data_IF_480057019005
#
_entry.id   IF_480057019005
#
_cell.length_a   1.000
_cell.length_b   1.000
_cell.length_c   1.000
_cell.angle_alpha   90.00
_cell.angle_beta   90.00
_cell.angle_gamma   90.00
#
_symmetry.space_group_name_H-M   'P 1'
#
loop_
_entity.id
_entity.type
_entity.pdbx_description
1 polymer ?
#
# COMPACT_ATOMS: atom_id res chain seq x y z
N UNK A 1 11.90 -9.20 -12.27
CA UNK A 1 11.69 -7.99 -13.35
C UNK A 1 11.47 -6.93 -12.83
N UNK A 2 12.47 -6.22 -13.37
CA UNK A 2 12.96 -4.51 -13.32
C UNK A 2 11.67 -4.09 -14.42
N UNK A 3 10.82 -2.87 -14.11
CA UNK A 3 9.99 -2.14 -14.84
C UNK A 3 9.70 -0.61 -14.47
N UNK A 4 9.51 0.42 -15.31
CA UNK A 4 8.96 1.52 -15.66
C UNK A 4 7.83 1.46 -15.84
N UNK A 5 6.20 2.54 -14.97
CA UNK A 5 5.41 3.30 -15.64
C UNK A 5 5.17 4.44 -15.13
N UNK A 6 4.95 4.94 -15.89
CA UNK A 6 4.77 6.17 -15.65
C UNK A 6 5.68 7.06 -14.90
N UNK A 7 7.13 6.41 -14.81
CA UNK A 7 8.11 7.37 -13.93
C UNK A 7 8.22 6.72 -13.08
N UNK A 8 7.64 5.28 -12.33
CA UNK A 8 7.39 4.72 -11.57
C UNK A 8 7.90 3.56 -11.48
N UNK A 9 9.44 3.47 -11.19
CA UNK A 9 9.81 2.20 -11.19
C UNK A 9 9.42 1.16 -10.52
N UNK A 10 9.42 -0.54 -10.91
CA UNK A 10 8.67 -1.04 -10.05
C UNK A 10 9.49 -2.95 -10.11
N UNK A 11 9.41 -4.02 -9.29
CA UNK A 11 9.61 -4.61 -9.32
C UNK A 11 8.35 -5.80 -9.40
N UNK A 12 8.45 -6.45 -10.53
CA UNK A 12 7.28 -7.62 -11.35
C UNK A 12 7.85 -9.33 -10.82
N UNK A 13 6.97 -9.44 -9.92
CA UNK A 13 7.81 -11.31 -9.82
C UNK A 13 6.10 -11.78 -10.66
N UNK A 14 6.32 -12.68 -11.36
CA UNK A 14 5.13 -13.78 -12.55
C UNK A 14 4.92 -14.61 -11.13
N UNK A 15 4.14 -15.52 -11.76
CA UNK A 15 4.15 -16.83 -10.76
C UNK A 15 4.92 -18.05 -11.82
N UNK A 16 5.90 -18.72 -10.93
CA UNK A 16 6.77 -19.55 -11.16
C UNK A 16 6.69 -20.62 -12.45
N UNK A 17 5.43 -20.72 -12.50
CA UNK A 17 5.33 -21.73 -13.96
C UNK A 17 3.62 -20.79 -14.64
N UNK A 18 4.15 -19.66 -15.07
CA UNK A 18 2.91 -18.75 -15.57
C UNK A 18 2.30 -19.05 -16.93
N UNK A 19 1.04 -19.02 -17.15
CA UNK A 19 0.46 -19.56 -17.88
C UNK A 19 -0.72 -17.99 -18.97
N UNK A 20 -0.53 -17.89 -19.78
CA UNK A 20 -0.93 -16.36 -20.46
C UNK A 20 -2.46 -16.38 -20.28
N UNK A 21 -2.98 -17.76 -20.65
CA UNK A 21 -4.73 -17.88 -20.36
C UNK A 21 -5.12 -17.62 -18.77
N UNK A 22 -4.33 -17.81 -18.11
CA UNK A 22 -5.09 -18.13 -17.05
C UNK A 22 -4.99 -17.03 -15.74
N UNK A 23 -6.16 -16.97 -15.11
CA UNK A 23 -5.98 -15.73 -14.23
C UNK A 23 -5.36 -16.24 -12.92
N UNK A 24 -4.67 -14.97 -12.51
CA UNK A 24 -4.20 -15.01 -10.95
C UNK A 24 -4.23 -13.96 -10.25
N UNK A 25 -4.37 -14.13 -8.64
CA UNK A 25 -4.29 -12.90 -8.18
C UNK A 25 -3.41 -11.97 -8.09
N UNK A 26 -3.11 -11.00 -7.70
CA UNK A 26 -2.53 -9.80 -7.66
C UNK A 26 -1.87 -8.94 -6.10
N UNK A 27 -1.21 -9.12 -5.43
CA UNK A 27 -0.35 -8.23 -4.65
C UNK A 27 0.35 -7.12 -5.17
N UNK A 28 0.01 -6.02 -4.66
CA UNK A 28 0.84 -4.56 -4.15
C UNK A 28 1.16 -4.64 -2.74
N UNK A 29 2.49 -4.81 -3.29
CA UNK A 29 3.70 -4.46 -2.44
C UNK A 29 4.16 -3.36 -2.28
N UNK A 30 3.53 -2.51 -0.76
CA UNK A 30 3.58 -1.43 -0.57
C UNK A 30 5.09 -1.37 0.25
N UNK A 31 6.40 -0.19 -0.29
CA UNK A 31 7.87 -0.25 0.81
C UNK A 31 6.91 0.96 1.94
N UNK A 32 8.28 0.51 3.16
CA UNK A 32 8.04 1.53 3.92
C UNK A 32 9.06 2.56 3.47
N UNK A 33 9.10 4.06 4.43
CA UNK A 33 9.53 5.02 4.55
C UNK A 33 11.38 5.03 4.47
N UNK A 34 12.10 4.03 5.20
CA UNK A 34 13.36 3.49 4.56
C UNK A 34 13.43 3.04 2.98
N UNK A 35 12.46 3.20 1.92
CA UNK A 35 12.91 2.45 0.96
C UNK A 35 11.69 3.45 -0.01
N UNK A 36 11.73 4.60 0.10
CA UNK A 36 11.31 6.07 -0.71
C UNK A 36 12.86 6.16 -1.30
N UNK A 37 12.80 5.98 -2.67
CA UNK A 37 13.35 6.38 -3.57
C UNK A 37 13.33 6.42 -5.32
N UNK A 38 14.11 5.74 -6.08
CA UNK A 38 13.54 5.44 -7.65
C UNK A 38 14.64 4.33 -8.00
N UNK A 39 15.66 3.87 -7.45
CA UNK A 39 16.98 2.79 -7.49
C UNK A 39 16.35 1.42 -7.62
N UNK A 40 14.67 0.88 -8.26
CA UNK A 40 14.01 0.28 -7.95
C UNK A 40 14.49 -1.19 -7.51
N UNK A 41 15.04 -0.73 -6.09
CA UNK A 41 15.53 -2.06 -5.27
C UNK A 41 15.20 -1.92 -4.16
N UNK A 42 15.61 -0.74 -3.24
CA UNK A 42 14.99 -0.40 -1.91
C UNK A 42 14.06 -0.94 -1.82
N UNK A 43 12.72 -0.90 -2.45
CA UNK A 43 11.34 -1.36 -1.94
C UNK A 43 11.30 -2.68 -2.20
N UNK A 44 12.54 -3.52 -2.08
CA UNK A 44 12.59 -4.66 -1.77
C UNK A 44 13.37 -5.65 -0.36
N UNK A 45 12.22 -5.47 0.47
CA UNK A 45 13.26 -5.88 2.07
C UNK A 45 12.74 -6.72 2.05
N UNK A 46 13.07 -7.16 3.44
CA UNK A 46 13.01 -8.98 3.33
C UNK A 46 11.86 -9.55 4.10
N UNK A 47 11.08 -8.77 4.02
CA UNK A 47 9.10 -9.44 4.10
C UNK A 47 9.00 -9.62 3.04
N UNK A 48 9.46 -9.23 1.71
CA UNK A 48 9.57 -9.58 0.29
C UNK A 48 9.77 -10.70 -0.04
N UNK A 49 11.04 -11.06 0.51
CA UNK A 49 11.63 -12.52 0.36
C UNK A 49 10.80 -13.35 0.71
N UNK A 50 9.36 -13.78 1.63
CA UNK A 50 8.67 -14.91 1.22
C UNK A 50 7.76 -15.25 -0.10
N UNK A 51 7.75 -13.88 -0.82
CA UNK A 51 7.28 -14.27 -2.38
C UNK A 51 8.15 -14.59 -2.94
N UNK A 52 9.61 -14.84 -2.99
CA UNK A 52 10.13 -15.48 -4.22
C UNK A 52 10.54 -17.01 -3.44
N UNK A 53 10.12 -17.74 -2.22
CA UNK A 53 10.60 -18.76 -1.90
C UNK A 53 9.36 -19.88 -2.89
N UNK A 54 10.40 -20.94 -2.92
CA UNK A 54 9.57 -21.96 -4.24
C UNK A 54 8.31 -22.50 -3.56
N UNK A 55 8.37 -23.38 -2.26
CA UNK A 55 7.21 -23.86 -1.37
C UNK A 55 6.05 -23.00 -1.58
N UNK A 56 6.55 -21.30 -1.30
CA UNK A 56 5.13 -20.21 -1.40
C UNK A 56 4.47 -19.94 -2.63
N UNK A 57 5.96 -20.08 -3.84
CA UNK A 57 5.16 -19.57 -5.21
C UNK A 57 4.92 -20.69 -5.95
N UNK A 58 5.03 -22.10 -5.30
CA UNK A 58 3.98 -23.19 -5.89
C UNK A 58 2.57 -23.67 -5.18
N UNK A 59 2.56 -23.37 -3.78
CA UNK A 59 1.37 -23.22 -3.37
C UNK A 59 -0.03 -22.30 -3.44
N UNK A 60 1.03 -20.80 -4.00
CA UNK A 60 0.09 -19.73 -3.96
C UNK A 60 0.85 -18.58 -5.25
N UNK A 61 0.26 -19.29 -6.64
CA UNK A 61 0.66 -18.48 -7.58
C UNK A 61 -0.04 -17.33 -7.77
N UNK A 62 1.00 -16.16 -7.67
CA UNK A 62 -0.08 -14.62 -8.00
C UNK A 62 1.12 -14.04 -8.54
N UNK A 63 0.88 -13.04 -9.10
CA UNK A 63 1.52 -11.86 -9.55
C UNK A 63 1.59 -10.63 -8.37
N UNK A 64 3.20 -10.69 -7.96
CA UNK A 64 3.81 -9.40 -7.51
C UNK A 64 3.96 -8.09 -8.02
N UNK A 65 3.17 -7.15 -7.11
CA UNK A 65 4.02 -6.11 -7.75
C UNK A 65 4.84 -5.15 -7.04
N UNK A 66 5.58 -4.93 -7.10
CA UNK A 66 6.63 -4.05 -5.94
C UNK A 66 6.43 -2.58 -6.54
N UNK A 67 5.98 -1.25 -6.64
CA UNK A 67 6.17 -0.08 -6.97
C UNK A 67 7.13 0.66 -6.09
N UNK A 68 7.81 1.34 -6.53
CA UNK A 68 8.67 2.30 -5.57
C UNK A 68 8.34 4.28 -5.76
N UNK A 69 7.89 4.69 -4.42
CA UNK A 69 7.75 6.15 -4.54
C UNK A 69 8.25 7.06 -4.25
N UNK A 70 9.01 7.98 -4.35
CA UNK A 70 9.34 9.13 -3.59
C UNK A 70 8.76 9.68 -3.05
N UNK A 71 8.01 9.49 -1.65
CA UNK A 71 6.81 9.79 -1.10
C UNK A 71 6.34 9.19 -0.14
N UNK A 72 5.41 9.40 0.23
CA UNK A 72 4.19 8.50 1.38
C UNK A 72 3.24 8.32 0.23
N UNK A 73 3.00 6.87 0.35
CA UNK A 73 1.19 6.38 -0.19
C UNK A 73 0.50 7.32 -0.01
N UNK A 74 0.05 8.39 -0.78
CA UNK A 74 -0.86 9.12 -1.02
C UNK A 74 -1.66 9.14 -2.28
N UNK A 75 -2.99 9.24 -2.38
CA UNK A 75 -3.85 9.74 -3.17
C UNK A 75 -3.93 11.16 -4.03
N UNK A 76 -4.09 11.40 -4.84
CA UNK A 76 -4.06 12.90 -5.85
C UNK A 76 -5.42 13.34 -5.42
N UNK A 77 -5.46 14.44 -5.11
CA UNK A 77 -6.96 15.14 -4.39
C UNK A 77 -7.17 14.91 -3.26
N UNK A 78 -6.33 14.05 -2.14
CA UNK A 78 -6.95 13.50 -0.94
C UNK A 78 -6.40 14.67 -0.12
N UNK A 79 -7.47 15.19 0.86
CA UNK A 79 -7.28 16.64 1.50
C UNK A 79 -6.89 15.74 3.20
N UNK A 80 -5.61 16.84 3.40
CA UNK A 80 -5.39 16.62 4.93
C UNK A 80 -6.55 17.53 5.79
N UNK A 81 -7.03 17.41 6.36
CA UNK A 81 -7.72 18.62 7.57
C UNK A 81 -7.24 19.55 7.88
N UNK A 82 -7.52 20.83 8.09
CA UNK A 82 -6.71 21.69 8.93
C UNK A 82 -6.64 21.24 10.70
N UNK A 83 -5.83 20.50 11.00
CA UNK A 83 -5.45 19.77 11.93
C UNK A 83 -5.58 21.23 13.33
N UNK A 84 -6.72 21.65 13.48
CA UNK A 84 -6.89 22.65 14.46
C UNK A 84 -6.64 22.34 16.13
N UNK A 85 -6.24 22.39 17.33
CA UNK A 85 -6.23 22.47 18.12
C UNK A 85 -7.09 21.69 18.84
N UNK A 86 -8.30 22.05 19.05
CA UNK A 86 -9.52 20.89 19.09
C UNK A 86 -9.90 19.73 18.53
N UNK A 87 -9.71 20.02 17.40
CA UNK A 87 -9.52 17.95 16.25
C UNK A 87 -8.52 17.62 17.35
N UNK A 88 -7.54 18.41 16.96
CA UNK A 88 -6.57 16.91 17.83
C UNK A 88 -6.46 16.75 18.72
N UNK A 89 -7.40 17.52 19.38
CA UNK A 89 -7.67 16.79 21.26
C UNK A 89 -8.60 15.64 21.41
N UNK A 90 -9.82 15.46 20.05
CA UNK A 90 -10.25 14.40 19.79
C UNK A 90 -9.63 13.13 19.54
N UNK A 91 -8.28 12.85 19.35
CA UNK A 91 -7.77 11.48 19.00
C UNK A 91 -6.59 11.26 20.66
N UNK A 92 -6.28 10.01 19.87
CA UNK A 92 -5.93 9.75 21.64
C UNK A 92 -4.63 10.30 21.49
N UNK A 93 -3.92 10.10 23.23
CA UNK A 93 -2.68 11.26 23.49
C UNK A 93 -1.68 10.72 22.29
N UNK A 94 -1.15 9.55 22.25
CA UNK A 94 -0.49 9.14 21.15
C UNK A 94 -0.37 9.57 19.66
N UNK A 95 -1.91 9.67 18.98
CA UNK A 95 -2.05 10.26 18.34
C UNK A 95 -1.58 12.17 18.26
N UNK A 96 -2.11 12.65 19.49
CA UNK A 96 -1.80 14.26 19.63
C UNK A 96 0.00 14.24 19.29
N UNK A 97 0.24 13.37 20.03
CA UNK A 97 1.64 13.67 19.90
C UNK A 97 2.40 13.28 18.32
N UNK A 98 2.05 12.14 17.58
CA UNK A 98 2.62 11.95 16.47
C UNK A 98 1.90 13.34 15.43
N UNK A 99 1.17 14.06 15.97
CA UNK A 99 0.41 14.68 14.69
C UNK A 99 1.40 16.22 14.42
N UNK A 100 1.87 16.48 16.42
CA UNK A 100 3.28 17.23 16.57
C UNK A 100 4.27 16.90 15.98
N UNK A 101 4.95 15.81 16.16
CA UNK A 101 5.85 15.19 15.46
C UNK A 101 5.75 15.78 13.60
N UNK A 102 4.96 14.83 13.09
CA UNK A 102 4.85 15.08 11.79
C UNK A 102 4.64 16.34 11.33
N UNK A 103 3.93 17.20 11.62
CA UNK A 103 3.21 18.56 11.28
C UNK A 103 2.91 17.87 9.62
N UNK A 104 1.52 17.24 9.50
CA UNK A 104 0.72 16.82 8.38
C UNK A 104 0.58 18.30 7.68
N UNK A 105 1.14 18.82 6.33
CA UNK A 105 0.57 19.41 5.84
C UNK A 105 -1.02 20.05 5.36
N UNK A 106 -1.69 21.16 5.71
CA UNK A 106 -3.20 20.69 5.40
C UNK A 106 -3.17 20.84 3.50
N UNK A 107 -4.75 20.44 3.50
CA UNK A 107 -4.77 21.38 1.77
C UNK A 107 -4.85 19.73 1.16
N UNK A 108 -5.25 19.90 0.03
CA UNK A 108 -4.87 19.07 -1.01
C UNK A 108 -3.58 17.86 -1.12
N UNK A 109 -3.29 16.98 -1.12
CA UNK A 109 -2.12 16.12 -1.92
C UNK A 109 -2.26 16.22 -3.70
N UNK A 110 -0.77 16.83 -4.35
CA UNK A 110 -1.20 17.05 -5.71
C UNK A 110 0.07 15.45 -6.55
N UNK A 111 0.58 15.13 -6.05
CA UNK A 111 1.09 14.05 -6.20
C UNK A 111 0.96 12.85 -5.82
N UNK A 112 -0.24 11.58 -5.72
CA UNK A 112 -0.51 10.69 -5.08
C UNK A 112 0.32 9.49 -5.89
N UNK A 113 1.65 8.55 -5.12
CA UNK A 113 2.12 7.63 -5.49
C UNK A 113 1.10 6.48 -5.48
N UNK A 114 0.15 6.63 -4.33
CA UNK A 114 -0.78 5.27 -4.96
C UNK A 114 -1.79 5.22 -5.86
N UNK A 115 -2.23 6.50 -6.31
CA UNK A 115 -3.12 6.91 -7.54
C UNK A 115 -2.41 6.47 -8.57
N UNK A 116 -0.65 6.76 -8.77
CA UNK A 116 -0.18 5.71 -9.82
C UNK A 116 0.25 4.01 -9.61
N UNK A 117 -0.42 3.78 -8.22
CA UNK A 117 0.20 2.61 -8.19
C UNK A 117 -1.12 1.69 -8.59
N UNK A 118 -2.21 2.35 -8.48
CA UNK A 118 -3.55 1.90 -9.07
C UNK A 118 -3.55 1.45 -10.39
N UNK A 119 -2.80 2.79 -11.24
CA UNK A 119 -3.24 2.73 -12.65
C UNK A 119 -1.93 2.06 -13.19
N UNK A 120 -0.83 1.07 -12.34
CA UNK A 120 -0.04 0.17 -12.78
C UNK A 120 -0.86 -1.07 -12.22
N UNK A 121 -2.09 -1.10 -11.79
CA UNK A 121 -2.61 -2.55 -11.38
C UNK A 121 -3.38 -2.47 -12.62
N UNK A 122 -4.31 -1.63 -13.20
CA UNK A 122 -5.15 -1.36 -13.94
C UNK A 122 -4.09 -2.03 -15.47
N UNK A 123 -3.03 -1.61 -15.38
CA UNK A 123 -1.98 -1.38 -17.08
C UNK A 123 -1.50 -3.18 -16.77
N UNK A 124 -1.06 -3.66 -15.62
CA UNK A 124 -0.69 -4.88 -15.40
C UNK A 124 -2.40 -5.97 -15.49
N UNK A 125 -3.38 -5.60 -15.26
CA UNK A 125 -4.62 -6.17 -15.50
C UNK A 125 -4.85 -6.15 -16.76
N UNK A 126 -4.92 -5.41 -18.02
CA UNK A 126 -4.46 -5.61 -19.34
C UNK A 126 -3.77 -6.60 -19.27
N UNK A 127 -2.23 -6.37 -19.17
CA UNK A 127 -1.13 -7.28 -19.80
C UNK A 127 -1.07 -8.70 -19.41
N UNK A 128 -1.87 -9.04 -17.92
CA UNK A 128 -1.33 -9.97 -17.23
C UNK A 128 -2.97 -10.53 -17.50
N UNK A 129 -3.44 -11.70 -17.13
CA UNK A 129 -4.76 -12.09 -16.66
C UNK A 129 -4.82 -11.92 -15.48
N UNK A 130 -4.92 -11.30 -14.91
CA UNK A 130 -5.45 -10.57 -13.72
C UNK A 130 -7.02 -11.05 -13.04
N UNK A 131 -6.88 -11.68 -11.79
CA UNK A 131 -8.41 -11.88 -11.10
C UNK A 131 -8.54 -10.63 -10.43
N UNK A 132 -9.04 -9.73 -11.13
CA UNK A 132 -9.48 -8.33 -10.48
C UNK A 132 -10.38 -8.98 -8.88
N UNK A 133 -11.14 -9.97 -9.10
CA UNK A 133 -11.43 -10.10 -7.69
C UNK A 133 -10.84 -10.74 -6.46
N UNK A 134 -8.91 -10.38 -6.63
CA UNK A 134 -8.53 -11.11 -5.63
C UNK A 134 -7.00 -10.75 -6.03
N UNK A 135 -7.30 -9.12 -5.82
CA UNK A 135 -6.35 -8.32 -5.66
C UNK A 135 -6.03 -8.20 -3.94
N UNK A 136 -4.84 -7.80 -3.64
CA UNK A 136 -4.53 -7.76 -2.37
C UNK A 136 -3.45 -6.60 -2.04
N UNK A 137 -3.39 -6.22 -1.00
CA UNK A 137 -2.14 -5.23 -0.92
C UNK A 137 -2.01 -5.23 0.69
N UNK A 138 -0.37 -4.94 0.54
CA UNK A 138 0.44 -5.47 2.04
C UNK A 138 1.61 -4.36 2.19
N UNK A 139 1.70 -3.95 3.23
CA UNK A 139 3.03 -3.02 3.45
C UNK A 139 3.38 -2.93 4.95
N UNK A 140 4.65 -2.06 5.03
CA UNK A 140 5.01 -2.22 6.30
C UNK A 140 5.62 -0.91 6.44
N UNK A 141 5.04 -0.24 7.79
CA UNK A 141 5.65 1.30 8.41
C UNK A 141 4.58 2.25 7.40
N UNK A 142 5.26 3.09 6.69
CA UNK A 142 4.54 3.47 5.86
C UNK A 142 3.94 2.73 4.90
N UNK A 143 4.22 1.41 4.55
CA UNK A 143 3.79 0.75 3.20
C UNK A 143 2.29 0.22 4.09
N UNK A 144 2.44 0.26 5.09
CA UNK A 144 1.01 -0.09 5.60
C UNK A 144 -0.06 0.56 6.16
N UNK A 145 0.18 2.08 6.00
CA UNK A 145 -0.33 3.18 6.26
C UNK A 145 -0.57 3.47 4.89
N UNK A 146 0.11 3.04 4.26
CA UNK A 146 -0.27 2.68 2.65
C UNK A 146 -1.56 2.06 2.41
N UNK A 147 -1.26 0.66 2.89
CA UNK A 147 -2.55 -0.21 2.71
C UNK A 147 -3.61 0.17 3.33
N UNK A 148 -3.50 1.10 4.44
CA UNK A 148 -5.11 1.54 4.90
C UNK A 148 -5.48 2.85 3.99
N UNK A 149 -4.95 3.66 3.45
CA UNK A 149 -4.92 4.69 2.20
C UNK A 149 -5.42 3.57 1.48
N UNK A 150 -4.90 2.73 0.80
CA UNK A 150 -5.74 2.07 -0.43
C UNK A 150 -6.59 1.54 -0.30
N UNK A 151 -7.40 0.98 1.04
CA UNK A 151 -8.32 0.76 1.30
C UNK A 151 -10.14 1.77 1.70
N UNK A 152 -9.08 2.76 1.92
CA UNK A 152 -9.55 3.70 2.13
C UNK A 152 -10.51 4.96 0.90
N UNK A 153 -9.47 4.80 -0.14
CA UNK A 153 -9.45 5.64 -1.30
C UNK A 153 -10.17 4.36 -2.11
N UNK A 154 -10.69 3.24 -2.29
CA UNK A 154 -10.71 2.15 -3.03
C UNK A 154 -11.30 1.04 -2.51
N UNK A 155 -12.19 0.91 -1.72
CA UNK A 155 -12.56 -0.32 -1.07
C UNK A 155 -12.68 -1.02 -1.89
N UNK A 156 -13.56 -1.40 -3.17
CA UNK A 156 -13.89 -2.31 -3.62
C UNK A 156 -13.32 -3.10 -4.74
N UNK A 157 -12.13 -2.70 -4.76
CA UNK A 157 -10.93 -2.96 -5.98
C UNK A 157 -9.92 -3.98 -5.13
N UNK A 158 -10.43 -4.46 -3.71
CA UNK A 158 -9.52 -5.22 -2.92
C UNK A 158 -9.81 -6.14 -1.92
N UNK A 159 -9.65 -7.63 -2.49
CA UNK A 159 -9.91 -8.80 -1.35
C UNK A 159 -10.17 -8.65 0.02
N UNK A 160 -8.76 -8.27 0.16
CA UNK A 160 -8.14 -8.04 2.05
C UNK A 160 -7.03 -7.49 2.01
N UNK A 161 -6.68 -7.09 2.99
CA UNK A 161 -5.51 -6.42 3.57
C UNK A 161 -4.50 -7.11 4.66
N UNK A 162 -3.56 -7.28 4.44
CA UNK A 162 -2.50 -7.39 6.11
C UNK A 162 -2.07 -6.10 6.02
N UNK A 163 -1.85 -5.52 6.82
CA UNK A 163 -1.58 -4.22 7.50
C UNK A 163 -0.40 -4.29 8.38
N UNK A 164 0.71 -3.37 8.38
CA UNK A 164 1.49 -3.24 9.91
C UNK A 164 1.73 -1.74 9.64
N UNK A 165 0.49 -0.86 10.09
CA UNK A 165 0.89 0.27 10.00
C UNK A 165 -0.01 1.17 10.57
N UNK A 166 -0.30 2.41 10.71
CA UNK A 166 -1.09 3.19 11.32
C UNK A 166 -2.67 3.74 10.06
N UNK A 167 -3.68 3.58 10.77
CA UNK A 167 -4.61 4.20 9.59
C UNK A 167 -4.78 6.00 10.55
N UNK A 168 -4.43 6.85 9.55
CA UNK A 168 -4.62 7.96 9.89
C UNK A 168 -6.06 8.11 10.76
N UNK A 169 -5.79 9.47 11.73
CA UNK A 169 -6.96 9.52 12.48
C UNK A 169 -8.63 10.15 11.68
N UNK A 170 -8.10 10.97 10.92
CA UNK A 170 -9.09 11.21 10.13
C UNK A 170 -9.71 10.39 8.85
N UNK A 171 -8.78 9.38 9.18
CA UNK A 171 -9.89 8.57 8.01
C UNK A 171 -10.87 7.66 8.13
N UNK A 172 -11.82 8.44 8.15
CA UNK A 172 -13.25 7.20 8.31
C UNK A 172 -13.32 5.91 8.13
N UNK A 173 -13.22 4.91 9.05
CA UNK A 173 -13.21 3.53 8.65
C UNK A 173 -14.57 2.87 8.41
N UNK A 174 -15.53 3.57 8.33
CA UNK A 174 -16.65 3.32 8.23
C UNK A 174 -16.95 2.97 6.37
N UNK A 175 -16.01 3.86 5.84
CA UNK A 175 -15.65 3.58 4.12
C UNK A 175 -15.69 2.08 3.57
N UNK A 176 -14.59 1.52 4.42
CA UNK A 176 -13.93 -0.02 4.18
C UNK A 176 -13.87 -0.87 5.25
N UNK A 177 -15.19 -0.74 6.20
CA UNK A 177 -15.91 -1.81 6.87
C UNK A 177 -16.06 -2.91 6.51
N UNK A 178 -16.43 -3.53 5.00
CA UNK A 178 -16.73 -4.52 4.91
C UNK A 178 -15.17 -5.06 3.48
N UNK A 179 -14.21 -4.80 3.64
CA UNK A 179 -12.99 -5.31 3.76
C UNK A 179 -12.38 -6.39 4.68
N UNK A 180 -11.83 -7.71 4.40
CA UNK A 180 -11.37 -7.85 4.95
C UNK A 180 -10.23 -7.79 5.93
N UNK A 181 -9.60 -7.53 6.90
CA UNK A 181 -8.27 -6.62 7.19
C UNK A 181 -7.85 -7.99 8.46
N UNK A 182 -6.56 -7.89 8.15
CA UNK A 182 -5.15 -8.13 9.50
C UNK A 182 -4.40 -7.41 10.05
N UNK A 183 -4.69 -6.61 10.76
CA UNK A 183 -3.72 -5.87 11.02
C UNK A 183 -2.64 -6.00 12.18
N UNK A 184 -1.36 -5.58 12.18
CA UNK A 184 -0.46 -6.12 13.19
C UNK A 184 0.58 -4.89 13.84
N UNK A 185 0.64 -4.80 14.73
CA UNK A 185 1.23 -3.24 15.21
C UNK A 185 2.24 -4.11 16.69
N UNK A 186 3.45 -3.67 16.86
CA UNK A 186 3.97 -4.12 17.33
C UNK A 186 3.81 -3.18 19.61
N UNK A 187 3.52 -4.31 20.44
CA UNK A 187 3.04 -3.85 21.35
C UNK A 187 3.96 -2.30 22.41
N UNK A 188 5.06 -2.08 21.30
CA UNK A 188 5.69 -1.20 22.27
C UNK A 188 6.25 -0.35 21.39
N UNK A 189 5.11 -0.02 20.08
CA UNK A 189 5.90 0.86 18.90
C UNK A 189 4.71 2.06 19.58
N UNK A 190 5.25 3.53 19.21
CA UNK A 190 4.68 4.39 19.54
C UNK A 190 3.63 4.28 17.97
N UNK A 191 2.04 4.86 18.67
CA UNK A 191 1.40 4.88 17.50
C UNK A 191 1.36 6.21 16.86
#
# INVERSE_FOLDING_TARGET
ISRVFDGMPYRLLLPANFEAAKKYPLILNLHGGASVGDDNESNLRNWSAKFVEASWRAKYPCIVVAPQAAGSWSVTGETVPELTEPLKKTYSEAWQARLEERNYPPGPKSNGPLTKAFALIDHLAEEFAVDTNRIYVLGHSMGGAGSWNTVWAAPERFAAIPSAGGLLPWKDPAKFKHVPIWAFHGRSSRA
#
